data_IF_872739807264
#
_entry.id   IF_872739807264
#
_cell.length_a   1.000
_cell.length_b   1.000
_cell.length_c   1.000
_cell.angle_alpha   90.00
_cell.angle_beta   90.00
_cell.angle_gamma   90.00
#
_symmetry.space_group_name_H-M   'P 1'
#
loop_
_entity.id
_entity.type
_entity.pdbx_description
1 polymer ?
#
# COMPACT_ATOMS: atom_id res chain seq x y z
N UNK A 1 -22.29 42.18 -0.01
CA UNK A 1 -21.22 42.14 -0.11
C UNK A 1 -20.99 40.17 0.22
N UNK A 2 -21.69 39.49 -1.06
CA UNK A 2 -21.38 37.83 -1.49
C UNK A 2 -19.68 37.74 -1.17
N UNK A 3 -19.09 36.69 -0.15
CA UNK A 3 -18.12 36.27 -0.41
C UNK A 3 -17.77 35.18 -1.16
N UNK A 4 -16.81 35.37 -2.39
CA UNK A 4 -16.39 34.30 -3.39
C UNK A 4 -16.39 33.09 -2.31
N UNK A 5 -16.18 32.19 -2.96
CA UNK A 5 -16.75 31.05 -2.36
C UNK A 5 -14.49 30.47 -2.82
N UNK A 6 -13.54 30.37 -1.62
CA UNK A 6 -12.62 29.57 -2.43
C UNK A 6 -12.60 28.66 -3.21
N UNK A 7 -11.84 29.23 -4.36
CA UNK A 7 -11.27 28.43 -5.80
C UNK A 7 -10.97 27.45 -5.55
N UNK A 8 -11.15 26.22 -5.39
CA UNK A 8 -10.63 24.81 -4.56
C UNK A 8 -9.72 23.84 -5.73
N UNK A 9 -9.95 25.06 -7.33
CA UNK A 9 -8.75 23.85 -8.30
C UNK A 9 -7.48 23.72 -7.77
N UNK A 10 -7.32 22.70 -7.34
CA UNK A 10 -5.85 22.25 -7.37
C UNK A 10 -5.24 22.41 -8.86
N UNK A 11 -3.85 23.03 -8.89
CA UNK A 11 -3.15 23.52 -9.93
C UNK A 11 -3.00 22.23 -10.72
N UNK A 12 -2.80 21.86 -11.77
CA UNK A 12 -2.24 20.46 -12.71
C UNK A 12 -0.77 20.40 -12.61
N UNK A 13 -0.73 18.73 -12.23
CA UNK A 13 0.71 18.71 -11.20
C UNK A 13 1.32 18.54 -12.41
N UNK A 14 2.99 19.13 -12.25
CA UNK A 14 3.75 18.65 -13.42
C UNK A 14 4.14 17.63 -13.86
N UNK A 15 4.66 17.20 -15.24
CA UNK A 15 4.70 15.82 -15.13
C UNK A 15 6.74 15.77 -15.87
N UNK A 16 7.51 14.73 -15.49
CA UNK A 16 8.45 14.84 -15.88
C UNK A 16 8.78 13.06 -16.41
N UNK A 17 9.12 12.72 -17.55
CA UNK A 17 9.96 11.73 -18.52
C UNK A 17 11.17 11.28 -17.00
N UNK A 18 11.02 9.85 -16.71
CA UNK A 18 12.46 9.20 -16.36
C UNK A 18 12.67 8.11 -16.80
N UNK A 19 14.16 7.19 -16.54
CA UNK A 19 14.38 6.36 -16.95
C UNK A 19 13.48 4.94 -16.68
N UNK A 20 12.24 4.98 -15.25
CA UNK A 20 10.90 4.25 -14.65
C UNK A 20 9.64 4.46 -15.60
N UNK A 21 9.66 5.51 -16.38
CA UNK A 21 8.69 6.09 -16.93
C UNK A 21 8.40 7.37 -16.49
N UNK A 22 6.77 8.34 -17.09
CA UNK A 22 6.66 9.28 -16.45
C UNK A 22 6.41 9.29 -15.10
N UNK A 23 6.62 10.18 -14.06
CA UNK A 23 6.44 10.66 -13.20
C UNK A 23 6.06 12.18 -12.75
N UNK A 24 5.00 12.03 -11.92
CA UNK A 24 4.60 13.88 -11.64
C UNK A 24 5.20 14.13 -10.61
N UNK A 25 5.86 15.40 -10.41
CA UNK A 25 6.17 16.42 -9.50
C UNK A 25 5.25 17.22 -8.51
N UNK A 26 5.25 16.80 -7.83
CA UNK A 26 3.91 17.00 -6.62
C UNK A 26 5.08 18.19 -5.73
N UNK A 27 4.84 19.56 -5.76
CA UNK A 27 5.49 20.66 -4.78
C UNK A 27 5.27 20.15 -3.61
N UNK A 28 6.82 20.03 -2.88
CA UNK A 28 6.33 19.55 -1.34
C UNK A 28 6.96 18.64 -0.91
N UNK A 29 6.86 17.55 -2.34
CA UNK A 29 6.85 16.14 -1.86
C UNK A 29 8.20 16.00 -2.18
N UNK A 30 9.12 15.42 -1.23
CA UNK A 30 10.65 14.94 -1.69
C UNK A 30 10.56 13.43 -1.55
N UNK A 31 11.30 12.54 -2.55
CA UNK A 31 11.46 11.15 -2.82
C UNK A 31 11.86 10.84 -1.68
N UNK A 32 11.26 9.53 -1.50
CA UNK A 32 11.57 8.52 -0.08
C UNK A 32 13.25 8.31 -1.22
N UNK A 33 13.98 7.97 0.37
CA UNK A 33 15.45 7.34 -0.03
C UNK A 33 15.17 5.95 0.27
N UNK A 34 16.06 5.02 -0.49
CA UNK A 34 16.25 3.50 0.11
C UNK A 34 16.46 3.24 1.78
N UNK A 35 17.01 3.81 2.37
CA UNK A 35 17.06 4.35 3.83
C UNK A 35 15.90 4.38 4.78
N UNK A 36 14.84 5.44 4.14
CA UNK A 36 14.21 5.87 4.54
C UNK A 36 12.78 4.51 4.59
N UNK A 37 12.79 4.37 3.42
CA UNK A 37 12.31 2.89 3.04
C UNK A 37 12.66 1.79 4.38
N UNK A 38 13.68 1.34 3.97
CA UNK A 38 14.15 0.72 4.94
C UNK A 38 13.77 0.79 6.81
N UNK A 39 14.27 2.06 6.85
CA UNK A 39 13.30 2.06 8.85
C UNK A 39 12.10 2.21 8.64
N UNK A 40 11.60 2.28 7.76
CA UNK A 40 9.89 1.96 7.52
C UNK A 40 9.46 0.68 7.63
N UNK A 41 10.00 0.09 7.05
CA UNK A 41 10.62 -1.73 7.44
C UNK A 41 10.50 -2.09 8.81
N UNK A 42 10.97 -1.58 9.46
CA UNK A 42 11.92 -2.20 10.35
C UNK A 42 11.47 -1.35 11.48
N UNK A 43 10.08 -0.23 11.25
CA UNK A 43 9.48 0.35 12.45
C UNK A 43 7.63 -0.49 12.04
N UNK A 44 7.39 -1.12 11.32
CA UNK A 44 6.55 -1.85 11.02
C UNK A 44 6.72 -3.69 10.69
N UNK A 45 7.25 -4.24 12.05
CA UNK A 45 7.54 -5.23 11.51
C UNK A 45 6.37 -6.36 11.87
N UNK A 46 5.20 -5.87 11.86
CA UNK A 46 3.50 -6.55 11.64
C UNK A 46 3.16 -6.86 10.19
N UNK A 47 4.11 -6.40 9.24
CA UNK A 47 3.47 -6.48 7.91
C UNK A 47 3.52 -7.59 7.35
N UNK A 48 2.47 -8.13 6.92
CA UNK A 48 2.97 -9.81 6.30
C UNK A 48 3.85 -10.00 5.37
N UNK A 49 4.90 -10.78 5.98
CA UNK A 49 5.93 -10.71 4.24
C UNK A 49 5.29 -11.57 3.61
N UNK A 50 4.20 -11.95 3.72
CA UNK A 50 3.93 -12.98 2.58
C UNK A 50 1.93 -12.92 2.46
N UNK A 51 1.32 -13.26 1.46
CA UNK A 51 -0.32 -12.94 1.20
C UNK A 51 -0.53 -13.78 2.91
N UNK A 52 -1.50 -13.29 3.09
CA UNK A 52 -2.36 -13.88 4.60
C UNK A 52 -2.93 -15.47 3.97
N UNK A 53 -3.00 -16.43 4.45
CA UNK A 53 -3.71 -17.57 4.04
C UNK A 53 -5.35 -17.06 4.24
N UNK A 54 -6.26 -17.51 3.75
CA UNK A 54 -7.86 -17.20 3.65
C UNK A 54 -8.06 -17.83 5.02
N UNK A 55 -8.46 -17.06 5.75
CA UNK A 55 -8.72 -17.13 6.97
C UNK A 55 -9.31 -18.91 7.55
N UNK A 56 -10.11 -19.23 5.98
CA UNK A 56 -10.86 -20.84 5.81
C UNK A 56 -9.97 -21.32 5.74
N UNK A 57 -8.82 -21.31 5.90
CA UNK A 57 -7.47 -22.66 5.68
C UNK A 57 -7.08 -22.86 6.88
N UNK A 58 -7.01 -23.52 7.99
CA UNK A 58 -6.78 -23.74 9.19
C UNK A 58 -7.19 -25.67 10.06
N UNK A 59 -6.75 -25.79 11.09
CA UNK A 59 -7.06 -26.72 11.70
C UNK A 59 -8.95 -26.74 11.94
N UNK A 60 -9.56 -26.37 11.52
CA UNK A 60 -10.98 -26.28 11.51
C UNK A 60 -11.92 -25.91 9.93
N UNK A 61 -10.63 -25.93 9.07
CA UNK A 61 -11.27 -25.47 7.72
C UNK A 61 -12.12 -26.47 7.63
N UNK A 62 -13.00 -26.69 6.29
CA UNK A 62 -14.40 -27.14 5.35
C UNK A 62 -13.28 -28.49 5.34
N UNK A 63 -11.99 -28.50 4.93
CA UNK A 63 -10.98 -29.86 4.31
C UNK A 63 -10.57 -30.57 5.56
N UNK A 64 -10.79 -30.05 6.78
CA UNK A 64 -10.39 -30.75 8.09
C UNK A 64 -11.07 -31.59 7.89
N UNK A 65 -12.59 -31.36 7.93
CA UNK A 65 -13.90 -32.50 7.97
C UNK A 65 -13.81 -34.00 7.58
N UNK A 66 -12.76 -33.83 6.34
CA UNK A 66 -12.55 -34.83 5.27
C UNK A 66 -11.31 -36.03 5.68
N UNK A 67 -11.14 -36.25 7.65
CA UNK A 67 -10.41 -37.02 8.02
C UNK A 67 -11.31 -38.42 7.85
N UNK A 68 -10.98 -38.70 6.85
CA UNK A 68 -11.65 -40.35 6.76
C UNK A 68 -10.61 -41.35 6.35
N UNK A 69 -10.12 -40.83 7.47
CA UNK A 69 -8.88 -42.57 7.47
C UNK A 69 -8.52 -42.69 8.95
N UNK A 70 -9.35 -43.95 9.91
CA UNK A 70 -8.39 -43.85 10.66
C UNK A 70 -7.92 -45.91 11.29
N UNK A 71 -8.05 -46.12 9.85
CA UNK A 71 -7.56 -47.23 10.22
C UNK A 71 -6.39 -47.47 9.13
#
# INVERSE_FOLDING_TARGET
>A
MSRAAPDNSIPPLDAEQTPIGVQTLVSGVVPITPAQRLAIRANAPMEPKKAQRPADHGLFDTNSRNQIEMF
#
